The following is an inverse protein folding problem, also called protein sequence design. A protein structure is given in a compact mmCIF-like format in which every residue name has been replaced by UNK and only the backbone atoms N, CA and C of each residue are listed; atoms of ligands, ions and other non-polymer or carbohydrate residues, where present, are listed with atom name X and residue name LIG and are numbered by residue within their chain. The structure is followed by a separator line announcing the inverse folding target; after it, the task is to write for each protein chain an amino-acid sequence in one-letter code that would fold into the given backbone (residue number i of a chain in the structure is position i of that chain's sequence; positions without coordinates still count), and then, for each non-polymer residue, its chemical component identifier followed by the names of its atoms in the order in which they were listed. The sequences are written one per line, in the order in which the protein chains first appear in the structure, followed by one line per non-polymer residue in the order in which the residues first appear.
data_IF_285469920916
#
_entry.id   IF_285469920916
#
_cell.length_a   1.000
_cell.length_b   1.000
_cell.length_c   1.000
_cell.angle_alpha   90.00
_cell.angle_beta   90.00
_cell.angle_gamma   90.00
#
_symmetry.space_group_name_H-M   'P 1'
#
loop_
_entity.id
_entity.type
_entity.pdbx_description
1 polymer ?
#
# COMPACT_ATOMS: atom_id res chain seq x y z
N UNK A 1 26.13 -24.64 15.17
CA UNK A 1 24.83 -24.49 14.52
C UNK A 1 23.63 -24.82 15.64
N UNK A 2 23.98 -25.03 16.98
CA UNK A 2 22.99 -25.51 18.13
C UNK A 2 22.42 -24.25 19.20
N UNK A 3 22.55 -22.86 18.62
CA UNK A 3 21.78 -21.87 19.61
C UNK A 3 21.38 -20.85 18.88
N UNK A 4 20.73 -21.23 17.63
CA UNK A 4 19.32 -20.26 17.19
C UNK A 4 18.18 -20.27 18.32
N UNK A 5 17.89 -18.82 19.06
CA UNK A 5 16.65 -18.86 19.29
C UNK A 5 15.73 -18.92 18.86
N UNK A 6 14.83 -19.92 19.08
CA UNK A 6 13.31 -20.44 18.96
C UNK A 6 12.50 -18.90 18.14
N UNK A 7 12.45 -18.79 16.90
CA UNK A 7 11.87 -17.18 16.67
C UNK A 7 10.38 -17.35 16.79
N UNK A 8 10.26 -16.13 17.41
CA UNK A 8 8.61 -15.73 17.89
C UNK A 8 7.52 -15.59 17.07
N UNK A 9 8.28 -15.66 15.58
CA UNK A 9 7.22 -15.90 14.61
C UNK A 9 6.99 -16.66 14.09
N UNK A 10 6.97 -18.10 14.42
CA UNK A 10 6.95 -19.31 13.68
C UNK A 10 5.16 -19.48 13.75
N UNK A 11 4.36 -19.37 12.58
CA UNK A 11 3.09 -19.43 12.27
C UNK A 11 2.27 -20.68 11.66
N UNK A 12 3.51 -21.37 11.59
CA UNK A 12 2.94 -23.10 11.02
C UNK A 12 2.38 -24.24 11.90
N UNK A 13 2.06 -23.76 13.35
CA UNK A 13 1.69 -24.07 14.39
C UNK A 13 0.52 -23.75 14.94
N UNK A 14 -0.68 -23.95 15.78
CA UNK A 14 -0.93 -23.46 16.56
C UNK A 14 -2.30 -22.83 16.08
N UNK A 15 -3.22 -21.99 16.65
CA UNK A 15 -5.18 -21.60 16.32
C UNK A 15 -4.52 -20.45 15.28
N UNK A 16 -5.15 -20.91 14.32
CA UNK A 16 -5.29 -19.91 12.42
C UNK A 16 -5.67 -18.56 13.22
N UNK A 17 -6.70 -18.43 13.28
CA UNK A 17 -7.89 -17.46 13.46
C UNK A 17 -7.41 -16.28 14.68
N UNK A 18 -6.80 -16.82 15.38
CA UNK A 18 -5.83 -16.17 16.65
C UNK A 18 -4.57 -15.45 15.93
N UNK A 19 -3.33 -16.19 14.66
CA UNK A 19 -2.34 -16.10 14.42
C UNK A 19 -2.81 -14.70 13.11
N UNK A 20 -4.06 -14.72 11.93
CA UNK A 20 -4.44 -14.04 11.17
C UNK A 20 -4.53 -12.52 11.74
N UNK A 21 -5.67 -12.78 12.89
CA UNK A 21 -5.90 -11.43 13.83
C UNK A 21 -4.75 -10.55 14.23
N UNK A 22 -3.73 -11.23 14.71
CA UNK A 22 -2.21 -10.68 15.68
C UNK A 22 -1.53 -10.07 14.63
N UNK A 23 -1.81 -10.74 13.13
CA UNK A 23 -1.51 -10.13 11.73
C UNK A 23 -2.25 -8.59 11.39
N UNK A 24 -3.36 -8.66 11.25
CA UNK A 24 -4.10 -8.34 10.54
C UNK A 24 -4.91 -6.40 11.52
N UNK A 25 -4.50 -6.61 12.92
CA UNK A 25 -4.83 -5.57 13.16
C UNK A 25 -3.77 -4.60 13.50
N UNK A 26 -1.96 -5.05 13.30
CA UNK A 26 -1.10 -3.95 13.67
C UNK A 26 -0.92 -3.75 12.35
N UNK A 27 -1.40 -4.63 10.91
CA UNK A 27 -1.03 -3.49 9.77
C UNK A 27 -2.47 -2.90 9.16
N UNK A 28 -3.40 -3.03 9.61
CA UNK A 28 -4.63 -2.26 9.74
C UNK A 28 -4.26 -0.86 10.24
N UNK A 29 -3.95 -1.13 11.81
CA UNK A 29 -3.39 0.21 12.42
C UNK A 29 -2.35 0.92 11.53
N UNK A 30 -1.20 0.29 11.03
CA UNK A 30 -0.30 0.54 10.30
C UNK A 30 -0.96 1.39 9.28
N UNK A 31 -1.84 1.51 8.42
CA UNK A 31 -2.14 1.72 7.14
C UNK A 31 -2.88 3.14 7.97
N UNK A 32 -3.89 2.98 8.88
CA UNK A 32 -5.16 3.55 9.43
C UNK A 32 -3.64 5.25 9.89
N UNK A 33 -2.86 4.65 10.72
CA UNK A 33 -1.59 6.26 10.73
C UNK A 33 -0.94 6.84 9.55
N UNK A 34 -0.42 5.81 8.86
CA UNK A 34 -0.08 5.92 7.59
C UNK A 34 -1.10 7.48 6.48
N UNK A 35 -2.79 6.98 6.61
CA UNK A 35 -3.72 7.69 6.02
C UNK A 35 -4.24 8.71 7.01
N UNK A 36 -3.37 8.90 8.44
CA UNK A 36 -3.82 10.13 9.32
C UNK A 36 -2.72 11.59 9.04
N UNK A 37 -0.91 10.62 8.95
CA UNK A 37 -0.20 11.41 8.23
C UNK A 37 -0.92 12.51 7.09
N UNK A 38 -0.55 11.47 6.03
CA UNK A 38 -1.37 11.91 4.73
C UNK A 38 -2.70 13.00 4.82
N UNK A 39 -3.28 12.92 5.55
CA UNK A 39 -4.24 14.15 5.74
C UNK A 39 -3.84 15.05 6.34
N UNK A 40 -3.25 14.53 7.37
CA UNK A 40 -2.11 16.53 8.00
C UNK A 40 -1.32 16.69 7.53
N UNK A 41 -0.63 16.25 6.19
CA UNK A 41 -0.09 17.18 5.45
C UNK A 41 -1.13 17.56 4.62
N UNK A 42 -2.10 17.07 3.79
CA UNK A 42 -2.77 18.14 3.10
C UNK A 42 -3.29 19.01 4.01
N UNK A 43 -3.82 19.07 5.21
CA UNK A 43 -4.38 19.85 5.92
C UNK A 43 -3.32 20.92 5.91
N UNK A 44 -2.49 20.75 6.87
CA UNK A 44 -0.82 21.48 6.71
C UNK A 44 -1.21 22.44 5.76
N UNK A 45 -0.50 22.06 4.42
CA UNK A 45 -0.68 22.44 2.84
C UNK A 45 -2.18 23.43 2.72
N UNK A 46 -2.90 22.73 2.36
CA UNK A 46 -4.31 23.64 2.45
C UNK A 46 -4.49 24.84 3.20
N UNK A 47 -4.29 24.90 4.48
CA UNK A 47 -4.56 25.88 5.37
C UNK A 47 -4.18 27.00 5.83
N UNK A 48 -2.33 26.12 5.76
CA UNK A 48 -1.64 27.60 6.14
C UNK A 48 -0.56 28.19 4.89
N UNK A 49 -0.56 27.11 3.74
CA UNK A 49 0.37 27.02 2.79
C UNK A 49 -0.23 27.90 1.33
N UNK A 50 -1.72 26.99 1.44
CA UNK A 50 -2.85 27.89 0.24
C UNK A 50 -3.17 27.00 -0.81
N UNK A 51 -4.18 27.39 -1.74
CA UNK A 51 -4.78 26.85 -2.59
C UNK A 51 -3.41 26.32 -3.86
N UNK A 52 -2.52 27.22 -4.31
CA UNK A 52 -1.68 26.95 -5.56
C UNK A 52 -0.87 25.81 -5.39
N UNK A 53 -0.49 25.93 -3.55
CA UNK A 53 0.48 24.49 -2.57
C UNK A 53 -0.15 23.36 -3.03
N UNK A 54 -1.66 23.23 -2.32
CA UNK A 54 -2.49 22.27 -2.67
C UNK A 54 -2.86 21.60 -3.56
N UNK A 55 -2.62 22.56 -4.79
CA UNK A 55 -2.79 22.16 -5.97
C UNK A 55 -1.64 21.24 -6.67
N UNK A 56 -0.61 22.04 -6.23
CA UNK A 56 1.17 21.35 -6.37
C UNK A 56 0.82 20.49 -6.02
N UNK A 57 0.76 19.60 -4.69
CA UNK A 57 1.19 18.53 -4.00
C UNK A 57 -0.41 17.30 -4.23
N UNK A 58 -1.65 17.91 -4.83
CA UNK A 58 -2.47 17.01 -4.92
C UNK A 58 -1.47 16.81 -6.55
N UNK A 59 -1.24 17.33 -7.37
CA UNK A 59 -1.13 17.11 -8.98
C UNK A 59 0.22 16.04 -8.72
N UNK A 60 0.92 15.93 -7.79
CA UNK A 60 1.93 14.67 -7.93
C UNK A 60 1.59 13.55 -7.30
N UNK A 61 0.40 13.23 -6.36
CA UNK A 61 -0.41 12.10 -6.02
C UNK A 61 -0.23 10.54 -6.97
N UNK A 62 -0.72 11.00 -8.08
CA UNK A 62 -0.63 9.92 -8.62
C UNK A 62 0.66 9.55 -9.43
N UNK A 63 1.83 10.09 -9.11
CA UNK A 63 3.25 9.74 -9.99
C UNK A 63 3.74 9.30 -8.70
N UNK A 64 3.38 9.79 -6.72
CA UNK A 64 3.93 9.02 -5.75
C UNK A 64 3.29 7.53 -5.64
N UNK A 65 1.72 7.64 -6.35
CA UNK A 65 1.23 6.24 -5.74
C UNK A 65 1.47 4.95 -6.76
N UNK A 66 2.06 5.36 -8.43
CA UNK A 66 2.68 4.87 -9.27
C UNK A 66 3.68 4.20 -8.66
N UNK A 67 4.84 5.12 -7.80
CA UNK A 67 6.46 4.73 -7.71
C UNK A 67 5.68 4.03 -6.40
N UNK A 68 5.39 4.32 -5.52
CA UNK A 68 5.22 2.84 -4.39
C UNK A 68 4.44 2.02 -4.63
N UNK A 69 3.31 1.92 -5.72
CA UNK A 69 2.86 0.32 -6.40
C UNK A 69 4.14 -0.61 -7.06
N UNK A 70 4.65 0.14 -7.46
CA UNK A 70 5.99 -0.68 -8.11
C UNK A 70 6.64 -1.43 -7.01
N UNK A 71 7.33 -0.14 -6.11
CA UNK A 71 8.55 -1.31 -4.94
C UNK A 71 7.73 -1.83 -3.92
N UNK A 72 6.16 -1.45 -3.51
CA UNK A 72 5.64 -2.41 -2.85
C UNK A 72 5.43 -3.76 -3.54
N UNK A 73 5.09 -3.93 -4.67
CA UNK A 73 5.29 -5.32 -5.60
C UNK A 73 6.59 -6.03 -5.02
N UNK A 74 7.39 -5.14 -5.40
CA UNK A 74 9.23 -5.57 -5.39
C UNK A 74 9.25 -6.61 -3.91
N UNK A 75 8.74 -5.25 -2.56
CA UNK A 75 9.08 -5.84 -1.24
C UNK A 75 7.99 -7.21 -1.08
N UNK A 76 6.64 -7.04 -1.99
CA UNK A 76 6.06 -8.21 -1.44
C UNK A 76 6.61 -9.92 -2.17
N UNK A 77 6.95 -9.87 -3.05
CA UNK A 77 7.88 -10.58 -3.79
C UNK A 77 9.29 -11.10 -2.27
N UNK A 78 9.55 -10.29 -1.92
CA UNK A 78 10.94 -10.49 -0.95
C UNK A 78 10.08 -10.86 0.59
N UNK A 79 8.90 -10.96 0.91
CA UNK A 79 7.87 -11.14 1.64
C UNK A 79 8.18 -12.62 1.57
N UNK A 80 7.49 -13.26 0.38
CA UNK A 80 7.20 -14.35 -0.24
C UNK A 80 8.28 -15.49 -0.32
N UNK A 81 9.38 -15.13 0.01
CA UNK A 81 10.53 -15.94 -0.62
C UNK A 81 10.73 -15.83 0.71
N UNK A 82 10.95 -15.07 1.68
CA UNK A 82 11.40 -15.06 2.83
C UNK A 82 10.52 -15.78 3.83
N UNK A 83 9.28 -15.76 3.64
CA UNK A 83 8.23 -16.39 4.27
C UNK A 83 8.48 -17.95 3.97
N UNK A 84 8.26 -18.53 2.67
CA UNK A 84 8.45 -19.96 2.48
C UNK A 84 9.79 -20.48 3.13
N UNK A 85 10.94 -19.77 3.14
CA UNK A 85 12.25 -20.32 3.74
C UNK A 85 11.97 -20.40 4.97
N UNK A 86 11.61 -19.22 5.39
CA UNK A 86 11.77 -19.49 6.72
C UNK A 86 10.34 -20.60 7.73
N UNK A 87 9.53 -20.93 6.40
CA UNK A 87 8.74 -21.57 7.09
C UNK A 87 9.16 -23.23 7.10
N UNK A 88 10.01 -23.28 5.64
CA UNK A 88 10.94 -24.30 5.46
C UNK A 88 12.09 -24.53 6.14
N UNK A 89 12.20 -23.69 7.09
CA UNK A 89 13.59 -23.68 8.10
C UNK A 89 14.64 -23.78 7.57
N UNK A 90 14.84 -22.99 5.89
CA UNK A 90 16.24 -23.16 5.68
C UNK A 90 17.25 -21.87 6.07
N UNK A 91 17.41 -21.63 7.34
CA UNK A 91 17.85 -20.59 7.55
C UNK A 91 19.18 -19.86 7.08
N UNK A 92 19.88 -20.47 6.51
CA UNK A 92 20.89 -20.50 5.11
C UNK A 92 20.39 -19.17 4.28
N UNK A 93 19.12 -19.84 3.42
CA UNK A 93 19.12 -19.60 2.36
C UNK A 93 17.66 -17.70 2.74
N UNK A 94 16.70 -17.79 4.12
CA UNK A 94 16.59 -16.85 4.72
C UNK A 94 17.67 -15.88 4.87
N UNK A 95 19.23 -16.26 5.18
CA UNK A 95 20.07 -14.94 5.73
C UNK A 95 20.36 -14.56 4.29
N UNK A 96 20.81 -15.47 2.87
CA UNK A 96 20.69 -15.08 1.77
C UNK A 96 19.96 -13.79 1.38
N UNK A 97 18.53 -13.96 1.31
CA UNK A 97 17.00 -13.51 1.31
C UNK A 97 17.27 -12.46 1.98
N UNK A 98 17.26 -12.34 2.93
CA UNK A 98 17.42 -11.20 3.78
C UNK A 98 18.36 -9.94 3.67
N UNK A 99 19.73 -10.45 3.39
CA UNK A 99 21.20 -9.22 2.73
C UNK A 99 20.66 -9.11 1.19
N UNK A 100 20.03 -10.00 0.09
CA UNK A 100 19.72 -9.84 -1.34
C UNK A 100 18.48 -8.31 -1.23
N UNK A 101 17.51 -9.08 -0.12
CA UNK A 101 16.18 -7.65 -0.35
C UNK A 101 16.59 -6.56 0.10
N UNK A 102 17.73 -6.81 1.42
CA UNK A 102 17.93 -5.00 1.70
C UNK A 102 18.72 -4.33 0.78
N UNK A 103 19.72 -5.07 0.10
CA UNK A 103 20.79 -4.43 -0.98
C UNK A 103 20.16 -3.98 -2.34
N UNK A 104 18.83 -4.61 -2.05
CA UNK A 104 17.73 -4.31 -3.91
C UNK A 104 17.12 -3.14 -3.34
N UNK A 105 16.77 -3.02 -2.42
CA UNK A 105 16.21 -1.70 -1.87
C UNK A 105 16.72 -0.80 -1.88
N UNK A 106 17.97 -1.06 -1.56
CA UNK A 106 19.09 0.33 -2.02
C UNK A 106 19.41 0.33 -3.27
N UNK A 107 19.36 -0.24 -4.46
CA UNK A 107 19.62 -0.28 -5.68
C UNK A 107 17.81 0.56 -6.04
N UNK A 108 16.92 -0.39 -5.68
CA UNK A 108 15.93 0.13 -6.25
C UNK A 108 15.44 1.57 -5.95
N UNK A 109 15.43 2.13 -4.68
CA UNK A 109 15.57 3.36 -4.64
C UNK A 109 16.47 4.33 -4.81
N UNK A 110 17.58 3.90 -5.11
CA UNK A 110 18.74 4.98 -5.89
C UNK A 110 18.17 4.70 -7.16
N UNK A 111 18.10 4.20 -8.12
CA UNK A 111 17.43 4.29 -9.00
C UNK A 111 16.12 4.87 -9.21
N UNK A 112 15.07 5.14 -8.23
CA UNK A 112 14.18 6.12 -8.30
C UNK A 112 14.40 7.33 -8.25
N UNK A 113 15.09 7.45 -7.04
CA UNK A 113 15.70 8.86 -6.86
C UNK A 113 16.49 9.52 -7.80
N UNK A 114 17.10 8.64 -8.80
CA UNK A 114 17.59 9.41 -9.41
C UNK A 114 16.93 9.52 -11.23
N UNK A 115 15.92 8.91 -11.31
CA UNK A 115 15.11 8.49 -12.19
C UNK A 115 13.75 9.57 -11.93
N UNK A 116 13.15 9.91 -11.04
CA UNK A 116 12.20 10.47 -10.59
C UNK A 116 13.02 12.00 -10.55
N UNK A 117 13.30 12.34 -9.72
CA UNK A 117 14.29 13.59 -10.05
C UNK A 117 14.51 14.07 -11.40
N UNK A 118 15.27 13.69 -12.17
CA UNK A 118 15.19 13.70 -13.58
C UNK A 118 14.20 13.83 -14.19
N UNK A 119 13.25 13.29 -14.24
CA UNK A 119 11.85 13.02 -15.14
C UNK A 119 10.60 13.64 -14.39
N UNK A 120 11.05 14.17 -13.30
CA UNK A 120 9.74 14.70 -12.86
C UNK A 120 9.11 15.77 -13.52
N UNK A 121 10.02 17.31 -14.14
CA UNK A 121 9.21 17.87 -14.64
C UNK A 121 8.70 17.19 -16.01
N UNK A 122 8.76 16.52 -16.82
CA UNK A 122 8.16 16.16 -17.94
C UNK A 122 7.22 15.33 -17.54
N UNK A 123 7.13 14.16 -16.75
CA UNK A 123 6.01 13.87 -16.00
C UNK A 123 4.83 14.64 -15.74
N UNK A 124 5.16 15.49 -14.83
CA UNK A 124 3.73 17.00 -14.63
C UNK A 124 3.43 17.67 -15.60
N UNK A 125 4.43 17.57 -16.92
CA UNK A 125 3.52 18.64 -17.77
C UNK A 125 2.83 17.73 -18.78
N UNK A 126 3.38 16.09 -18.63
CA UNK A 126 2.48 14.88 -19.37
C UNK A 126 1.46 15.18 -18.77
N UNK A 127 1.10 15.34 -17.48
CA UNK A 127 -0.29 15.26 -16.74
C UNK A 127 -0.99 16.12 -16.75
N UNK A 128 -0.84 17.25 -17.53
CA UNK A 128 -1.35 18.82 -17.57
C UNK A 128 -1.17 19.41 -16.47
N UNK A 129 -0.27 19.57 -15.53
CA UNK A 129 -0.13 20.22 -14.37
C UNK A 129 -0.07 22.01 -14.80
N UNK A 130 -0.96 22.97 -14.14
CA UNK A 130 -1.30 24.20 -14.31
C UNK A 130 0.18 24.94 -14.14
N UNK A 131 0.42 26.08 -14.92
CA UNK A 131 1.66 26.56 -14.70
C UNK A 131 1.58 27.35 -13.68
N UNK A 132 0.88 27.96 -12.79
CA UNK A 132 0.92 28.08 -11.51
C UNK A 132 1.16 26.91 -10.16
N UNK A 133 1.20 26.26 -10.59
CA UNK A 133 1.51 24.87 -9.68
C UNK A 133 2.73 24.21 -9.90
N UNK A 134 2.79 24.15 -11.08
CA UNK A 134 4.04 23.72 -11.74
C UNK A 134 5.57 23.95 -11.10
N UNK A 135 5.57 24.91 -10.38
CA UNK A 135 7.10 25.12 -9.69
C UNK A 135 6.66 24.66 -8.39
N UNK A 136 5.75 24.99 -7.87
CA UNK A 136 5.84 23.90 -6.32
C UNK A 136 5.60 22.37 -6.60
N UNK A 137 4.96 21.96 -7.53
CA UNK A 137 4.80 20.21 -7.95
C UNK A 137 6.60 19.92 -8.21
N UNK A 138 7.00 20.70 -9.08
CA UNK A 138 8.30 20.03 -9.23
C UNK A 138 9.25 20.12 -8.24
N UNK A 139 9.04 20.92 -7.46
CA UNK A 139 9.99 21.33 -5.82
C UNK A 139 9.92 20.12 -5.19
N UNK A 140 8.29 19.82 -4.54
CA UNK A 140 7.95 19.17 -3.74
C UNK A 140 8.61 17.59 -4.29
N UNK A 141 7.77 17.02 -5.63
CA UNK A 141 8.47 15.78 -6.07
C UNK A 141 9.65 15.75 -6.16
N UNK A 142 10.86 16.61 -6.62
CA UNK A 142 12.26 16.48 -6.64
C UNK A 142 13.02 16.26 -5.16
N UNK A 143 12.07 16.88 -4.72
CA UNK A 143 12.78 16.68 -2.41
C UNK A 143 12.10 15.06 -2.19
N UNK A 144 10.54 14.99 -2.69
CA UNK A 144 10.23 13.87 -2.25
C UNK A 144 11.04 12.24 -2.91
N UNK A 145 11.48 12.54 -4.04
CA UNK A 145 12.27 11.06 -4.66
C UNK A 145 13.54 11.32 -3.75
N UNK A 146 14.30 12.42 -3.75
CA UNK A 146 15.79 12.18 -2.78
C UNK A 146 15.30 11.33 -1.12
N UNK A 147 13.75 11.34 -0.98
CA UNK A 147 13.81 10.07 0.14
C UNK A 147 13.22 8.79 -0.52
N UNK A 148 13.76 8.61 -1.45
CA UNK A 148 13.32 7.45 -2.10
C UNK A 148 14.51 6.00 -1.39
N UNK A 149 15.58 6.15 -1.56
CA UNK A 149 16.12 5.09 -1.16
C UNK A 149 15.74 4.70 0.35
N UNK A 150 15.79 5.91 1.70
CA UNK A 150 14.94 5.71 2.79
C UNK A 150 13.90 4.87 3.18
N UNK A 151 13.00 4.96 1.84
CA UNK A 151 11.38 4.85 1.92
C UNK A 151 11.62 3.37 1.43
N UNK A 152 12.40 2.99 -0.23
CA UNK A 152 12.16 1.61 -0.28
C UNK A 152 13.23 0.81 0.65
N UNK A 153 14.06 1.09 1.35
CA UNK A 153 15.03 0.56 2.29
C UNK A 153 13.96 -0.20 3.54
N UNK A 154 12.57 0.92 4.21
CA UNK A 154 12.22 0.84 5.22
C UNK A 154 10.67 -0.13 4.23
N UNK A 155 10.26 0.24 3.36
CA UNK A 155 9.54 -1.18 2.97
C UNK A 155 10.21 -2.70 2.42
N UNK A 156 11.43 -2.65 2.15
CA UNK A 156 11.97 -3.78 2.36
C UNK A 156 12.05 -4.92 3.78
N UNK A 157 12.66 -3.46 4.44
CA UNK A 157 13.30 -4.00 5.98
C UNK A 157 11.72 -5.08 6.68
N UNK A 158 10.56 -3.75 6.75
CA UNK A 158 9.38 -4.21 7.46
C UNK A 158 8.78 -5.18 6.48
N UNK A 159 8.86 -5.79 4.97
CA UNK A 159 8.70 -7.13 4.34
C UNK A 159 9.47 -8.12 4.69
N UNK A 160 10.53 -7.36 5.04
CA UNK A 160 11.75 -9.12 6.46
C UNK A 160 10.68 -9.52 7.22
N UNK A 161 11.02 -8.08 7.82
CA UNK A 161 9.56 -9.04 9.73
C UNK A 161 8.49 -9.15 9.33
N UNK A 162 7.66 -8.85 8.36
CA UNK A 162 6.70 -9.32 8.39
C UNK A 162 6.63 -10.66 8.11
N UNK A 163 7.68 -11.24 6.72
CA UNK A 163 8.05 -12.43 5.94
C UNK A 163 7.81 -13.45 7.37
N UNK A 164 9.02 -12.98 8.45
CA UNK A 164 8.96 -13.92 9.98
C UNK A 164 8.18 -13.72 10.81
N UNK A 165 6.80 -13.22 10.91
CA UNK A 165 6.15 -13.14 11.51
C UNK A 165 5.45 -11.85 12.61
N UNK A 166 6.57 -10.67 12.62
CA UNK A 166 6.85 -9.88 13.15
C UNK A 166 5.94 -8.66 12.17
N UNK A 167 4.73 -8.49 13.03
CA UNK A 167 4.02 -7.01 12.34
C UNK A 167 3.67 -6.19 13.48
N UNK A 168 5.05 -6.33 14.50
CA UNK A 168 4.36 -4.95 15.97
C UNK A 168 5.68 -4.22 15.88
N UNK A 169 5.93 -4.49 15.20
CA UNK A 169 7.65 -3.63 15.10
C UNK A 169 7.57 -2.73 13.89
N UNK A 170 7.20 -3.39 12.35
CA UNK A 170 6.86 -2.31 11.71
C UNK A 170 6.02 -1.51 11.86
N UNK A 171 4.40 -1.88 12.88
CA UNK A 171 3.52 -1.13 13.18
C UNK A 171 4.03 0.46 14.08
N UNK A 172 4.97 0.17 15.23
CA UNK A 172 5.82 1.57 16.03
C UNK A 172 6.89 2.01 15.25
N UNK A 173 7.14 1.09 14.52
CA UNK A 173 8.17 2.06 13.56
C UNK A 173 7.10 3.09 12.52
N UNK A 174 6.69 2.88 12.29
CA UNK A 174 5.41 3.67 11.38
C UNK A 174 4.62 4.90 12.42
N UNK A 175 3.88 4.22 13.85
CA UNK A 175 3.58 5.54 14.38
C UNK A 175 4.90 6.29 15.17
N UNK A 176 6.20 5.93 15.08
CA UNK A 176 7.07 6.80 15.62
C UNK A 176 7.02 7.84 13.95
N UNK A 177 7.90 7.45 12.82
CA UNK A 177 7.57 8.38 11.02
C UNK A 177 6.25 8.93 11.63
N UNK A 178 5.00 8.95 11.45
CA UNK A 178 3.93 9.35 11.41
C UNK A 178 4.19 10.43 12.89
N UNK A 179 3.67 10.42 13.87
CA UNK A 179 4.50 11.53 14.93
C UNK A 179 5.52 12.69 14.93
N UNK A 180 6.86 12.16 14.05
CA UNK A 180 7.64 13.25 13.83
C UNK A 180 7.08 13.77 12.50
N UNK A 181 6.80 13.19 11.08
CA UNK A 181 5.97 13.75 10.15
C UNK A 181 5.26 15.25 10.94
N UNK A 182 4.31 15.01 11.63
CA UNK A 182 2.74 15.85 11.66
C UNK A 182 3.80 16.69 12.40
N UNK A 183 4.32 16.66 13.50
CA UNK A 183 5.31 17.43 14.04
C UNK A 183 6.54 18.17 13.48
N UNK A 184 7.11 17.70 12.44
CA UNK A 184 8.15 17.88 11.37
C UNK A 184 7.00 19.48 9.97
N UNK A 185 6.10 18.55 9.65
CA UNK A 185 5.17 19.28 9.18
C UNK A 185 4.83 21.01 10.01
N UNK A 186 4.61 21.05 11.02
CA UNK A 186 4.15 22.32 11.75
C UNK A 186 5.25 22.83 11.66
N UNK A 187 6.22 22.49 12.45
CA UNK A 187 7.37 23.07 12.69
C UNK A 187 7.90 23.73 11.62
N UNK A 188 8.37 23.25 10.53
CA UNK A 188 8.56 23.58 9.14
C UNK A 188 8.15 24.80 7.92
N UNK A 189 6.39 24.41 8.27
CA UNK A 189 5.68 25.48 7.38
C UNK A 189 5.45 26.51 8.62
N UNK A 190 4.87 26.46 9.75
CA UNK A 190 4.36 27.72 10.40
C UNK A 190 5.56 28.43 10.91
N UNK A 191 6.51 27.45 11.81
CA UNK A 191 7.76 28.01 12.10
C UNK A 191 8.96 28.40 10.97
N UNK A 192 9.55 27.91 10.29
CA UNK A 192 9.97 28.35 9.27
C UNK A 192 9.66 28.55 7.78
N UNK A 193 8.54 28.96 8.35
CA UNK A 193 7.55 29.04 6.30
C UNK A 193 8.38 28.63 5.32
N UNK A 194 8.58 27.15 5.29
CA UNK A 194 8.93 26.72 3.63
C UNK A 194 8.36 26.06 3.35
N UNK A 195 6.95 26.64 3.58
CA UNK A 195 5.99 26.01 2.51
C UNK A 195 5.64 25.05 1.78
N UNK A 196 5.70 24.59 0.90
CA UNK A 196 5.64 23.37 0.21
C UNK A 196 6.79 22.29 0.46
N UNK A 197 8.27 22.95 0.27
CA UNK A 197 9.30 22.52 0.64
C UNK A 197 8.93 21.83 2.13
N UNK A 198 8.85 22.12 2.83
CA UNK A 198 8.70 21.90 4.52
C UNK A 198 7.90 20.75 4.64
N UNK A 199 6.84 20.80 4.06
CA UNK A 199 5.90 19.30 4.02
C UNK A 199 7.44 18.48 3.46
N UNK A 200 7.73 18.50 1.96
CA UNK A 200 8.43 17.57 1.61
C UNK A 200 9.44 17.41 2.29
N UNK A 201 10.16 17.89 3.24
CA UNK A 201 11.30 17.84 3.66
C UNK A 201 10.56 16.74 4.79
N UNK A 202 9.88 17.31 5.47
CA UNK A 202 9.34 16.33 6.97
C UNK A 202 8.51 14.94 6.37
N UNK A 203 8.29 14.67 5.45
CA UNK A 203 8.12 13.72 4.72
C UNK A 203 9.49 12.59 4.69
N UNK A 204 10.85 12.78 3.57
CA UNK A 204 11.85 12.35 4.28
C UNK A 204 12.62 12.03 5.40
N UNK A 205 12.39 13.20 5.99
CA UNK A 205 13.14 12.82 7.65
C UNK A 205 12.08 11.85 8.21
N UNK A 206 10.70 11.74 8.31
CA UNK A 206 9.57 10.80 8.68
C UNK A 206 10.39 9.50 7.89
N UNK A 207 10.54 9.24 6.91
CA UNK A 207 10.73 7.94 6.08
C UNK A 207 12.03 8.00 6.27
N UNK A 208 13.13 8.39 6.52
CA UNK A 208 14.30 8.04 6.90
C UNK A 208 14.59 7.67 8.67
N UNK A 209 13.61 8.39 9.57
CA UNK A 209 13.80 7.91 10.90
C UNK A 209 13.35 6.09 10.51
N UNK A 210 12.00 5.88 9.87
CA UNK A 210 11.50 4.66 9.25
C UNK A 210 12.47 3.60 8.75
N UNK A 211 13.49 3.96 8.14
CA UNK A 211 14.27 3.07 7.67
C UNK A 211 15.10 2.69 8.68
N UNK A 212 16.02 3.88 9.22
CA UNK A 212 17.10 3.75 10.66
C UNK A 212 16.24 2.89 11.62
N UNK A 213 15.10 2.91 11.58
CA UNK A 213 14.33 2.01 12.66
C UNK A 213 14.12 0.60 12.11
N UNK A 214 14.06 0.40 10.93
CA UNK A 214 13.65 -0.80 10.66
C UNK A 214 15.70 -1.41 10.35
N UNK A 215 16.49 -1.32 10.11
CA UNK A 215 17.62 -1.36 10.10
C UNK A 215 17.73 -1.74 11.54
N UNK A 216 18.00 -0.65 12.55
CA UNK A 216 18.53 -0.75 13.42
C UNK A 216 17.79 -2.67 14.30
N UNK A 217 16.57 -2.50 13.88
CA UNK A 217 16.17 -4.00 14.54
C UNK A 217 16.85 -4.88 13.83
N UNK A 218 16.92 -4.70 12.70
CA UNK A 218 17.51 -5.77 12.12
C UNK A 218 19.08 -6.29 12.57
N UNK A 219 19.62 -5.40 12.42
CA UNK A 219 20.95 -5.49 13.03
C UNK A 219 20.93 -5.88 14.57
N UNK A 220 20.53 -5.60 14.83
CA UNK A 220 19.96 -5.53 16.74
C UNK A 220 19.36 -7.28 17.26
N UNK A 221 19.30 -7.76 15.60
CA UNK A 221 18.18 -9.27 15.75
C UNK A 221 19.20 -10.11 15.98
N UNK A 222 20.05 -10.54 17.12
CA UNK A 222 21.40 -11.04 17.58
C UNK A 222 20.82 -12.88 17.39
N UNK A 223 21.66 -13.58 16.87
CA UNK A 223 21.25 -15.18 17.25
C UNK A 223 19.70 -15.52 16.07
N UNK A 224 19.32 -14.77 15.53
CA UNK A 224 18.55 -15.02 14.49
C UNK A 224 18.90 -15.13 12.83
N UNK A 225 18.37 -15.87 12.23
CA UNK A 225 18.86 -16.38 10.40
C UNK A 225 18.17 -15.32 10.09
N UNK A 226 17.45 -13.75 10.19
CA UNK A 226 17.28 -12.58 9.58
C UNK A 226 18.43 -11.65 10.38
N UNK A 227 19.25 -11.90 10.79
CA UNK A 227 19.87 -10.61 11.80
C UNK A 227 21.03 -10.34 10.34
N UNK A 228 20.73 -9.16 10.03
CA UNK A 228 21.55 -8.02 8.97
C UNK A 228 22.95 -7.39 9.42
N UNK A 229 23.61 -8.39 8.74
CA UNK A 229 25.36 -7.56 8.71
C UNK A 229 25.42 -7.04 7.10
N UNK A 230 25.73 -5.59 7.67
CA UNK A 230 26.25 -5.09 6.45
C UNK A 230 27.32 -5.26 5.62
N UNK A 231 28.86 -6.02 6.30
CA UNK A 231 29.60 -6.57 5.41
C UNK A 231 28.95 -8.16 4.59
N UNK A 232 28.08 -8.39 4.98
CA UNK A 232 27.88 -9.31 4.03
C UNK A 232 26.88 -9.62 3.31
N UNK A 233 26.43 -7.74 2.54
CA UNK A 233 25.53 -7.65 2.05
C UNK A 233 25.82 -7.59 0.68
N UNK A 234 25.19 -8.81 -0.01
CA UNK A 234 25.81 -9.61 -1.60
C UNK A 234 24.08 -9.70 -1.85
N UNK A 235 24.54 -9.66 -3.10
CA UNK A 235 23.03 -10.45 -3.85
C UNK A 235 23.17 -11.44 -4.64
N UNK A 236 22.47 -12.31 -4.05
CA UNK A 236 22.26 -13.89 -4.11
C UNK A 236 21.58 -13.86 -5.30
N UNK A 237 22.24 -14.69 -6.84
CA UNK A 237 21.18 -14.64 -7.62
C UNK A 237 19.73 -15.42 -7.76
N UNK A 238 19.75 -16.77 -6.98
CA UNK A 238 18.55 -17.58 -6.67
C UNK A 238 17.70 -16.92 -5.91
N UNK A 239 17.77 -16.23 -3.98
CA UNK A 239 16.64 -15.42 -4.01
C UNK A 239 16.11 -14.16 -4.76
N UNK A 240 17.41 -13.41 -5.42
CA UNK A 240 16.79 -11.97 -6.59
C UNK A 240 16.36 -12.76 -7.60
N UNK A 241 16.22 -13.57 -7.70
CA UNK A 241 15.42 -14.21 -9.12
C UNK A 241 13.78 -14.88 -8.38
N UNK A 242 13.75 -15.26 -7.66
CA UNK A 242 12.97 -15.95 -7.12
C UNK A 242 11.74 -14.54 -6.56
N UNK A 243 12.36 -13.05 -5.80
CA UNK A 243 12.08 -11.85 -5.47
C UNK A 243 11.20 -11.14 -6.55
N UNK A 244 12.01 -11.24 -7.92
CA UNK A 244 11.69 -10.78 -9.09
C UNK A 244 10.63 -11.58 -9.99
N UNK A 245 10.79 -12.53 -9.67
CA UNK A 245 9.64 -13.59 -10.16
C UNK A 245 7.87 -13.48 -9.79
N UNK A 246 7.96 -12.72 -8.27
CA UNK A 246 6.95 -12.62 -7.81
C UNK A 246 6.69 -10.86 -8.10
N UNK A 247 7.91 -10.34 -7.37
CA UNK A 247 7.79 -8.90 -6.95
C UNK A 247 7.14 -8.04 -8.59
N UNK A 248 7.98 -8.54 -9.80
CA UNK A 248 7.57 -7.72 -10.80
C UNK A 248 5.98 -7.92 -11.29
N UNK A 249 5.20 -9.34 -11.20
CA UNK A 249 3.85 -9.50 -11.25
C UNK A 249 3.01 -8.97 -10.61
N UNK A 250 3.22 -8.48 -9.26
CA UNK A 250 2.68 -8.16 -8.33
C UNK A 250 2.85 -6.18 -8.36
N UNK A 251 3.75 -5.79 -9.02
CA UNK A 251 4.18 -4.39 -9.08
C UNK A 251 3.58 -4.18 -10.49
N UNK A 252 3.57 -4.70 -11.00
CA UNK A 252 2.88 -4.89 -12.46
C UNK A 252 1.18 -4.68 -12.55
N UNK A 253 0.52 -5.42 -11.63
CA UNK A 253 -0.81 -5.33 -11.06
C UNK A 253 -0.99 -3.94 -10.45
N UNK A 254 -0.09 -3.78 -9.32
CA UNK A 254 -0.44 -1.90 -9.08
C UNK A 254 -0.37 -1.41 -10.17
N UNK A 255 0.51 -1.05 -10.87
CA UNK A 255 0.08 -0.41 -11.85
C UNK A 255 -1.07 -0.08 -12.89
N UNK A 256 -1.37 -1.52 -13.26
CA UNK A 256 -2.26 -1.60 -13.85
C UNK A 256 -4.05 -1.41 -13.01
N UNK A 257 -3.71 -1.29 -11.57
CA UNK A 257 -4.90 -1.09 -10.80
C UNK A 257 -5.08 0.53 -10.71
N UNK A 258 -3.93 1.33 -11.42
CA UNK A 258 -3.87 2.56 -10.99
C UNK A 258 -4.16 3.47 -11.87
N UNK A 259 -3.83 2.69 -13.40
CA UNK A 259 -4.04 2.84 -14.68
C UNK A 259 -5.74 3.21 -14.64
N UNK A 260 -6.26 1.96 -14.57
CA UNK A 260 -7.71 2.03 -14.40
C UNK A 260 -8.67 2.72 -14.16
N UNK A 261 -8.08 3.28 -12.38
CA UNK A 261 -8.27 3.99 -11.66
C UNK A 261 -8.54 5.15 -12.19
N UNK A 262 -7.71 5.89 -12.60
CA UNK A 262 -7.29 7.18 -13.71
C UNK A 262 -8.44 7.33 -14.86
N UNK A 263 -8.54 6.14 -14.99
CA UNK A 263 -10.22 6.17 -16.71
C UNK A 263 -11.38 6.08 -15.88
N UNK A 264 -11.41 5.64 -15.15
CA UNK A 264 -12.90 5.80 -14.06
C UNK A 264 -12.98 7.14 -13.92
N UNK A 265 -11.68 7.91 -13.31
CA UNK A 265 -11.35 8.85 -12.46
C UNK A 265 -12.13 9.91 -13.62
N UNK A 266 -11.59 9.68 -14.94
CA UNK A 266 -12.33 10.56 -16.33
C UNK A 266 -13.70 10.50 -16.15
N UNK A 267 -13.84 9.10 -16.40
CA UNK A 267 -15.36 9.08 -16.74
C UNK A 267 -16.25 9.51 -15.83
N UNK A 268 -16.04 9.49 -14.30
CA UNK A 268 -17.37 10.15 -13.52
C UNK A 268 -16.93 11.73 -13.88
N UNK A 269 -15.76 11.75 -13.74
CA UNK A 269 -15.64 13.80 -14.58
C UNK A 269 -16.51 14.26 -15.61
N UNK A 270 -16.89 13.37 -16.77
CA UNK A 270 -18.01 13.74 -17.62
C UNK A 270 -19.36 13.38 -16.86
N UNK A 271 -19.90 13.43 -15.78
CA UNK A 271 -21.15 13.63 -15.26
C UNK A 271 -21.08 15.08 -14.61
N UNK A 272 -20.33 15.41 -14.49
CA UNK A 272 -20.39 17.14 -13.64
C UNK A 272 -19.99 17.37 -12.48
N UNK A 273 -19.52 18.36 -12.06
CA UNK A 273 -19.48 18.44 -10.60
C UNK A 273 -19.49 18.02 -9.18
N UNK A 274 -21.16 17.63 -9.10
CA UNK A 274 -21.71 17.43 -8.18
C UNK A 274 -21.44 15.62 -7.70
N UNK A 275 -21.31 14.79 -9.18
CA UNK A 275 -21.38 13.70 -9.24
C UNK A 275 -19.53 13.77 -8.46
N UNK A 276 -18.55 14.21 -9.35
CA UNK A 276 -17.34 13.96 -8.97
C UNK A 276 -16.98 14.45 -7.34
N UNK A 277 -17.78 15.40 -6.76
CA UNK A 277 -17.83 15.65 -5.60
C UNK A 277 -18.50 14.78 -4.61
N UNK A 278 -19.55 13.82 -5.25
CA UNK A 278 -19.99 12.82 -4.18
C UNK A 278 -18.89 11.95 -4.64
N UNK A 279 -18.71 11.90 -5.31
CA UNK A 279 -17.34 10.51 -5.74
C UNK A 279 -16.37 10.34 -5.08
N UNK A 280 -16.06 11.70 -4.28
CA UNK A 280 -14.64 12.43 -3.67
C UNK A 280 -15.17 11.73 -2.14
N UNK A 281 -16.11 12.08 -1.93
CA UNK A 281 -16.93 12.03 -0.51
C UNK A 281 -16.89 10.66 -0.16
N UNK A 282 -17.41 9.42 -1.31
CA UNK A 282 -17.43 8.71 -1.13
C UNK A 282 -16.18 8.08 -0.80
N UNK A 283 -15.22 8.49 -1.95
CA UNK A 283 -13.58 7.89 -1.69
C UNK A 283 -13.21 7.73 -0.32
N UNK A 284 -13.25 9.11 0.38
CA UNK A 284 -12.94 8.87 1.54
C UNK A 284 -13.57 8.08 2.89
N UNK A 285 -14.89 7.46 2.42
CA UNK A 285 -15.36 6.44 3.29
C UNK A 285 -15.20 4.89 2.93
N UNK A 286 -14.92 4.65 1.66
CA UNK A 286 -13.94 3.64 0.29
C UNK A 286 -12.82 3.02 1.61
N UNK A 287 -11.70 4.02 1.42
CA UNK A 287 -10.48 4.00 1.70
C UNK A 287 -10.34 2.72 3.17
N UNK A 288 -11.22 2.93 4.33
CA UNK A 288 -12.09 1.92 5.24
C UNK A 288 -12.28 0.57 4.63
N UNK A 289 -13.12 0.17 3.97
CA UNK A 289 -12.71 -0.97 3.48
C UNK A 289 -11.04 -1.07 2.65
N UNK A 290 -10.88 -0.80 1.73
CA UNK A 290 -9.73 -1.13 1.41
C UNK A 290 -8.39 -1.05 2.33
N UNK A 291 -8.53 -0.24 3.35
CA UNK A 291 -7.36 -0.47 3.93
C UNK A 291 -7.87 -2.12 5.37
N UNK A 292 -8.65 -2.49 5.50
CA UNK A 292 -9.06 -4.02 5.52
C UNK A 292 -8.82 -4.86 5.18
N UNK A 293 -9.37 -4.94 3.37
CA UNK A 293 -8.86 -5.78 2.69
C UNK A 293 -7.79 -6.03 2.54
N UNK A 294 -6.75 -4.73 2.14
CA UNK A 294 -5.08 -4.75 2.17
C UNK A 294 -4.53 -5.70 3.48
N UNK A 295 -4.63 -5.28 4.68
CA UNK A 295 -4.33 -5.67 5.87
C UNK A 295 -4.79 -7.08 5.86
N UNK A 296 -6.07 -7.79 5.60
CA UNK A 296 -6.61 -9.17 5.48
C UNK A 296 -5.44 -10.42 4.59
N UNK A 297 -5.42 -9.61 3.28
CA UNK A 297 -4.55 -9.51 2.16
C UNK A 297 -3.34 -9.54 2.14
N UNK A 298 -2.57 -9.10 3.08
CA UNK A 298 -0.93 -8.99 3.63
C UNK A 298 -0.63 -10.49 4.44
N UNK A 299 -1.89 -10.20 4.89
CA UNK A 299 -1.98 -11.41 6.49
C UNK A 299 -1.94 -12.99 5.97
N UNK A 300 -2.65 -13.14 5.27
CA UNK A 300 -3.01 -14.52 4.80
C UNK A 300 -1.48 -14.77 3.55
N UNK A 301 -0.80 -13.93 2.90
CA UNK A 301 0.07 -14.08 2.14
C UNK A 301 1.26 -14.29 3.09
N UNK A 302 1.51 -14.06 3.95
CA UNK A 302 2.84 -14.12 4.92
C UNK A 302 2.59 -15.43 5.21
N UNK A 303 0.79 -15.76 5.91
CA UNK A 303 0.09 -17.24 6.11
C UNK A 303 0.82 -18.24 5.17
N UNK A 304 0.36 -17.94 4.63
CA UNK A 304 0.38 -18.81 2.91
C UNK A 304 1.67 -19.41 3.05
N UNK A 305 2.79 -18.53 2.70
CA UNK A 305 3.68 -18.23 2.49
C UNK A 305 5.12 -19.37 3.39
N UNK A 306 4.56 -19.04 5.04
CA UNK A 306 5.40 -19.99 5.55
C UNK A 306 4.71 -21.14 5.97
N UNK A 307 3.51 -21.72 6.14
CA UNK A 307 2.50 -22.50 5.80
C UNK A 307 2.68 -23.62 4.64
N UNK A 308 3.21 -22.75 3.04
CA UNK A 308 3.55 -23.30 2.18
C UNK A 308 4.77 -23.70 1.90
N UNK A 309 5.86 -22.95 2.81
CA UNK A 309 6.91 -23.52 2.52
C UNK A 309 7.44 -24.35 3.57
N UNK A 310 6.93 -24.76 4.48
CA UNK A 310 6.53 -26.36 5.43
C UNK A 310 5.83 -27.61 5.04
N UNK A 311 5.30 -26.83 3.85
CA UNK A 311 4.62 -28.62 3.45
C UNK A 311 3.55 -28.80 3.88
N UNK A 312 2.50 -27.84 4.62
CA UNK A 312 1.19 -27.73 4.97
C UNK A 312 0.24 -26.92 4.39
N UNK A 313 0.13 -27.68 3.07
CA UNK A 313 -1.02 -27.25 1.92
C UNK A 313 -2.55 -26.92 2.68
N UNK A 314 -2.70 -28.50 3.67
CA UNK A 314 -4.00 -28.38 4.51
C UNK A 314 -4.10 -27.16 5.03
N UNK A 315 -2.72 -26.37 5.82
CA UNK A 315 -3.20 -25.49 7.22
C UNK A 315 -3.57 -23.96 5.86
N UNK A 316 -2.89 -24.28 4.66
CA UNK A 316 -2.51 -22.62 3.46
C UNK A 316 -4.29 -22.47 3.34
N UNK A 317 -5.04 -24.22 2.56
CA UNK A 317 -6.32 -23.95 2.75
C UNK A 317 -7.20 -23.78 3.44
N UNK A 318 -7.49 -24.12 4.81
CA UNK A 318 -7.81 -23.64 5.90
C UNK A 318 -8.01 -22.28 6.74
N UNK A 319 -6.78 -21.69 6.55
CA UNK A 319 -6.23 -20.48 6.52
C UNK A 319 -6.72 -19.59 5.65
N UNK A 320 -6.95 -19.61 4.21
CA UNK A 320 -7.72 -19.04 3.15
C UNK A 320 -9.39 -18.78 3.52
N UNK A 321 -9.81 -20.08 3.55
CA UNK A 321 -11.20 -20.15 4.32
C UNK A 321 -11.20 -19.70 5.40
N UNK A 322 -10.51 -19.08 6.55
CA UNK A 322 -10.82 -19.01 8.17
C UNK A 322 -10.90 -17.21 7.69
N UNK A 323 -9.83 -16.67 6.29
CA UNK A 323 -9.52 -15.39 6.44
C UNK A 323 -10.62 -14.78 5.87
N UNK A 324 -11.69 -15.59 5.03
CA UNK A 324 -12.52 -15.37 3.93
C UNK A 324 -13.43 -15.06 4.91
N UNK A 325 -13.95 -15.92 5.57
CA UNK A 325 -15.27 -15.59 6.55
C UNK A 325 -14.62 -14.48 7.69
N UNK A 326 -13.45 -14.26 8.49
CA UNK A 326 -13.25 -12.88 9.46
C UNK A 326 -13.51 -11.88 8.33
N UNK A 327 -12.84 -11.98 7.09
CA UNK A 327 -12.94 -10.50 6.42
C UNK A 327 -14.07 -10.46 5.81
N UNK A 328 -15.55 -11.58 5.88
CA UNK A 328 -16.85 -11.61 5.33
C UNK A 328 -17.56 -11.11 6.54
N UNK A 329 -17.56 -11.18 7.72
CA UNK A 329 -18.18 -10.41 8.44
C UNK A 329 -17.84 -8.98 9.04
N UNK A 330 -16.44 -8.54 8.34
CA UNK A 330 -16.19 -7.33 8.85
C UNK A 330 -16.89 -6.32 7.81
N UNK A 331 -16.51 -6.53 6.90
CA UNK A 331 -17.37 -6.28 5.31
C UNK A 331 -18.48 -6.36 5.27
N UNK A 332 -19.50 -7.03 5.94
CA UNK A 332 -21.01 -7.34 5.82
C UNK A 332 -21.20 -6.10 6.97
N UNK A 333 -20.56 -6.06 8.29
CA UNK A 333 -20.58 -5.00 8.95
C UNK A 333 -20.36 -3.10 8.69
N UNK A 334 -19.43 -2.88 8.10
CA UNK A 334 -18.76 -2.01 7.32
C UNK A 334 -19.27 -1.87 6.03
N UNK A 335 -20.43 -2.46 5.13
CA UNK A 335 -21.09 -2.49 4.34
C UNK A 335 -22.83 -2.18 4.90
N UNK A 336 -23.11 -2.89 5.97
CA UNK A 336 -24.42 -2.36 7.19
C UNK A 336 -24.31 -1.10 7.39
N UNK A 337 -22.92 -0.36 7.95
CA UNK A 337 -22.93 0.66 8.15
C UNK A 337 -23.11 2.15 7.48
N UNK A 338 -22.01 1.32 6.58
CA UNK A 338 -22.31 2.25 4.98
C UNK A 338 -23.93 2.31 4.47
N UNK A 339 -24.39 1.58 4.43
CA UNK A 339 -25.63 1.19 3.29
C UNK A 339 -27.05 2.38 4.62
N UNK A 340 -26.85 1.81 5.79
CA UNK A 340 -27.66 2.77 7.20
C UNK A 340 -27.47 3.88 7.01
N UNK A 341 -26.17 4.34 7.29
CA UNK A 341 -25.45 5.61 7.62
C UNK A 341 -25.33 6.49 6.81
N UNK A 342 -24.94 5.84 5.03
CA UNK A 342 -24.90 6.84 4.21
C UNK A 342 -24.91 8.38 4.64
N UNK A 343 -25.74 9.00 4.29
CA UNK A 343 -26.75 10.00 4.40
C UNK A 343 -25.85 10.74 5.68
N UNK A 344 -26.08 10.47 6.86
CA UNK A 344 -25.51 11.27 7.89
C UNK A 344 -23.46 11.41 8.12
N UNK A 345 -22.74 10.00 7.48
CA UNK A 345 -21.90 10.02 7.07
C UNK A 345 -21.10 10.98 6.31
N UNK A 346 -22.21 11.02 5.15
CA UNK A 346 -21.09 11.54 3.73
C UNK A 346 -21.42 13.21 3.94
N UNK A 347 -22.77 13.96 5.57
CA UNK A 347 -22.77 15.11 5.76
C UNK A 347 -21.52 15.44 6.41
N UNK A 348 -20.85 14.69 7.21
CA UNK A 348 -19.47 15.26 7.42
C UNK A 348 -18.45 15.70 6.50
N UNK A 349 -18.89 15.68 5.09
CA UNK A 349 -17.99 15.94 3.77
C UNK A 349 -18.89 17.10 3.50
N UNK A 350 -20.10 17.10 3.25
CA UNK A 350 -20.38 18.19 2.49
C UNK A 350 -21.89 18.48 2.66
N UNK A 351 -22.00 19.91 3.10
CA UNK A 351 -23.74 19.72 3.67
C UNK A 351 -24.35 19.91 1.91
N UNK A 352 -23.80 19.92 0.78
CA UNK A 352 -25.22 20.40 -0.29
C UNK A 352 -25.38 18.95 -0.20
N UNK A 353 -27.29 19.09 -0.63
CA UNK A 353 -28.50 18.29 -0.78
C UNK A 353 -28.47 17.55 -2.11
N UNK A 354 -27.20 18.35 -3.25
CA UNK A 354 -27.62 17.56 -4.41
C UNK A 354 -26.30 16.45 -4.40
N UNK A 355 -25.47 16.64 -3.79
CA UNK A 355 -24.23 16.35 -3.99
C UNK A 355 -24.78 14.88 -2.93
N UNK A 356 -24.97 14.97 -1.82
CA UNK A 356 -25.65 14.27 -0.82
C UNK A 356 -26.70 13.40 -1.70
N UNK A 357 -27.42 13.57 -1.73
CA UNK A 357 -28.34 12.31 -2.65
C UNK A 357 -27.63 10.95 -4.09
N UNK A 358 -26.43 11.94 -4.70
CA UNK A 358 -25.58 11.11 -5.51
C UNK A 358 -24.96 10.65 -4.68
N UNK A 359 -24.40 11.15 -3.31
CA UNK A 359 -23.10 10.33 -2.87
C UNK A 359 -24.19 8.90 -1.80
N UNK A 360 -25.72 9.19 -1.73
CA UNK A 360 -26.17 8.25 -0.81
C UNK A 360 -26.25 6.91 -1.34
N UNK A 361 -26.79 7.27 -3.15
CA UNK A 361 -26.72 6.08 -4.25
C UNK A 361 -25.70 5.06 -4.34
N UNK A 362 -24.60 6.26 -4.45
CA UNK A 362 -23.60 5.48 -4.91
C UNK A 362 -23.56 4.62 -3.86
N UNK A 363 -23.33 4.92 -2.83
CA UNK A 363 -23.14 4.27 -1.21
C UNK A 363 -23.45 2.87 -1.08
N UNK A 364 -25.01 3.17 -1.14
CA UNK A 364 -25.86 2.19 -1.63
C UNK A 364 -25.54 0.92 -2.40
N UNK A 365 -25.40 1.52 -3.44
CA UNK A 365 -25.24 0.68 -4.72
C UNK A 365 -23.78 0.22 -4.55
N UNK A 366 -22.67 0.75 -4.22
CA UNK A 366 -21.75 -0.42 -4.56
C UNK A 366 -21.18 -1.04 -2.93
N UNK A 367 -21.34 -0.47 -1.88
CA UNK A 367 -21.59 -1.49 -0.12
C UNK A 367 -21.90 -2.35 -0.43
N UNK A 368 -22.89 -3.11 -0.90
CA UNK A 368 -22.93 -4.66 -1.08
C UNK A 368 -22.53 -5.46 -1.96
N UNK A 369 -21.86 -4.87 -3.19
CA UNK A 369 -20.93 -5.16 -3.62
C UNK A 369 -19.73 -5.68 -3.09
N UNK A 370 -19.17 -5.40 -1.97
CA UNK A 370 -18.05 -5.17 -1.68
C UNK A 370 -17.42 -6.58 -1.03
N UNK A 371 -18.58 -7.43 -0.95
CA UNK A 371 -18.45 -8.79 -0.59
C UNK A 371 -17.76 -9.70 -1.55
N UNK A 372 -18.35 -9.28 -3.07
CA UNK A 372 -17.79 -10.15 -3.95
C UNK A 372 -16.08 -9.65 -4.17
N UNK A 373 -15.47 -8.67 -4.08
CA UNK A 373 -14.07 -8.36 -3.55
C UNK A 373 -13.16 -9.26 -2.98
N UNK A 374 -13.64 -9.53 -2.19
CA UNK A 374 -13.16 -10.20 -0.85
C UNK A 374 -12.38 -11.60 -1.09
N UNK A 375 -13.08 -12.04 -2.43
CA UNK A 375 -12.47 -13.82 -2.85
C UNK A 375 -11.50 -13.48 -3.60
N UNK A 376 -11.72 -12.66 -4.26
CA UNK A 376 -10.66 -11.95 -5.40
C UNK A 376 -8.95 -11.76 -4.49
N UNK A 377 -9.60 -11.44 -3.87
CA UNK A 377 -7.87 -10.36 -3.37
C UNK A 377 -7.46 -11.86 -2.05
N UNK A 378 -8.43 -11.95 -1.69
CA UNK A 378 -7.45 -13.15 -0.53
C UNK A 378 -7.39 -14.19 -1.10
N UNK A 379 -7.70 -15.11 -2.13
CA UNK A 379 -7.60 -15.67 -3.19
C UNK A 379 -6.09 -15.59 -4.22
N UNK A 380 -5.98 -14.66 -3.78
CA UNK A 380 -5.09 -13.60 -4.97
C UNK A 380 -3.46 -13.95 -3.82
N UNK A 381 -3.89 -13.00 -2.58
CA UNK A 381 -3.34 -12.95 -1.74
C UNK A 381 -2.28 -14.51 -1.08
N UNK A 382 -3.07 -15.34 -1.27
CA UNK A 382 -3.25 -16.72 -0.80
C UNK A 382 -2.39 -17.23 -2.02
N UNK A 383 -2.18 -17.61 -3.31
CA UNK A 383 -1.64 -18.12 -4.35
C UNK A 383 -0.82 -17.02 -4.61
N UNK A 384 -0.23 -15.74 -4.34
CA UNK A 384 1.31 -15.43 -4.47
C UNK A 384 1.58 -15.55 -3.00
N UNK A 385 1.17 -16.03 -1.75
CA UNK A 385 1.79 -16.68 -0.58
C UNK A 385 2.77 -17.79 -0.94
N UNK A 386 2.23 -18.68 -1.84
CA UNK A 386 2.54 -20.28 -2.31
C UNK A 386 3.42 -19.63 -3.45
N UNK A 387 4.04 -18.21 -4.19
CA UNK A 387 4.96 -18.09 -4.74
C UNK A 387 4.10 -18.53 -6.37
N UNK A 388 3.48 -18.36 -6.70
CA UNK A 388 2.29 -17.85 -8.32
C UNK A 388 2.16 -16.65 -8.30
N UNK A 389 2.66 -15.57 -8.42
CA UNK A 389 2.13 -14.38 -8.51
C UNK A 389 1.72 -14.16 -9.99
N UNK A 390 1.86 -14.64 -11.13
CA UNK A 390 1.60 -14.71 -12.28
C UNK A 390 -0.09 -14.76 -12.64
N UNK A 391 -0.38 -15.69 -12.11
CA UNK A 391 -1.82 -15.74 -12.77
C UNK A 391 -2.80 -15.02 -11.49
N UNK A 392 -2.64 -14.53 -10.76
CA UNK A 392 -3.25 -13.11 -9.67
C UNK A 392 -3.32 -12.27 -10.84
N UNK A 393 -2.04 -12.00 -11.48
CA UNK A 393 -1.87 -10.72 -11.71
C UNK A 393 -2.18 -10.71 -13.35
N UNK A 394 -2.66 -11.79 -13.82
CA UNK A 394 -2.85 -11.98 -15.34
C UNK A 394 -5.45 -12.01 -15.34
N UNK A 395 -5.16 -12.21 -14.10
CA UNK A 395 -6.45 -12.43 -13.61
C UNK A 395 -7.04 -10.73 -13.19
N UNK A 396 -6.19 -10.26 -12.66
CA UNK A 396 -6.47 -8.81 -12.50
C UNK A 396 -6.23 -7.99 -13.35
N UNK A 397 -5.14 -8.30 -14.29
CA UNK A 397 -4.83 -7.32 -15.39
C UNK A 397 -6.42 -7.43 -16.54
N UNK A 398 -6.63 -8.83 -16.67
CA UNK A 398 -8.13 -9.04 -18.25
C UNK A 398 -9.10 -9.16 -17.38
N UNK A 399 -8.85 -9.54 -16.40
CA UNK A 399 -10.55 -9.51 -15.67
C UNK A 399 -11.43 -8.47 -15.01
N UNK A 400 -10.28 -8.03 -13.98
CA UNK A 400 -10.46 -6.73 -13.27
C UNK A 400 -10.85 -5.28 -14.37
N UNK A 401 -9.40 -5.17 -14.72
CA UNK A 401 -9.08 -4.00 -15.17
C UNK A 401 -9.35 -4.04 -16.70
N UNK A 402 -8.95 -4.79 -17.23
CA UNK A 402 -9.38 -5.44 -18.99
C UNK A 402 -11.15 -5.01 -18.92
N UNK A 403 -11.74 -6.23 -18.51
CA UNK A 403 -13.03 -6.21 -18.28
C UNK A 403 -13.50 -4.46 -18.15
N UNK A 404 -13.13 -3.95 -17.05
CA UNK A 404 -13.65 -2.76 -16.27
C UNK A 404 -13.47 -1.54 -17.55
N UNK A 405 -12.16 -1.78 -18.02
CA UNK A 405 -11.83 -0.96 -19.24
C UNK A 405 -13.00 -1.05 -20.63
N UNK A 406 -13.22 -1.96 -20.97
CA UNK A 406 -14.05 -2.84 -22.03
C UNK A 406 -15.81 -1.98 -21.84
N UNK A 407 -16.07 -1.99 -20.09
CA UNK A 407 -17.05 -1.42 -20.20
C UNK A 407 -17.31 -0.18 -20.04
N UNK A 408 -16.31 0.59 -20.01
CA UNK A 408 -16.08 1.89 -20.08
C UNK A 408 -16.68 2.45 -21.17
N UNK A 409 -15.49 1.80 -21.99
CA UNK A 409 -15.57 2.37 -23.71
C UNK A 409 -16.60 2.03 -24.42
N UNK A 410 -17.05 0.68 -24.09
CA UNK A 410 -18.56 0.36 -24.76
C UNK A 410 -19.88 0.49 -24.26
N UNK A 411 -20.05 0.13 -22.91
CA UNK A 411 -21.14 0.34 -22.43
C UNK A 411 -21.45 1.84 -22.25
N UNK A 412 -20.50 2.37 -21.22
CA UNK A 412 -21.16 3.54 -21.13
C UNK A 412 -21.56 4.96 -22.17
N UNK A 413 -20.61 4.87 -23.04
CA UNK A 413 -21.12 5.61 -24.04
C UNK A 413 -22.79 5.52 -24.67
N UNK A 414 -22.84 4.12 -24.53
CA UNK A 414 -24.26 3.85 -25.03
C UNK A 414 -25.52 3.88 -24.01
N UNK A 415 -25.06 3.89 -23.06
CA UNK A 415 -26.11 3.85 -21.44
C UNK A 415 -25.27 5.16 -20.65
N UNK A 416 -25.35 6.25 -21.29
CA UNK A 416 -24.79 7.56 -20.55
C UNK A 416 -25.66 7.50 -18.75
N UNK A 417 -25.27 6.50 -17.97
CA UNK A 417 -25.83 6.54 -16.66
C UNK A 417 -24.55 6.43 -15.64
N UNK A 418 -24.58 7.33 -14.70
CA UNK A 418 -24.00 6.97 -12.99
C UNK A 418 -23.66 5.50 -12.62
N UNK A 419 -24.75 4.72 -12.71
CA UNK A 419 -25.26 3.33 -12.65
C UNK A 419 -24.33 2.09 -13.53
N UNK A 420 -24.07 3.16 -14.70
CA UNK A 420 -23.61 2.03 -15.58
C UNK A 420 -21.97 1.91 -15.54
N UNK A 421 -21.28 3.51 -14.69
CA UNK A 421 -20.04 3.71 -14.51
C UNK A 421 -19.51 2.91 -13.30
N UNK A 422 -20.40 2.87 -12.34
CA UNK A 422 -20.20 2.08 -11.11
C UNK A 422 -20.27 0.55 -11.08
#
# INVERSE_FOLDING_TARGET
MGLLRQPTGDITQGVIWKQLIGFFFPLWFGTFFQQLYNTVDTLVVGRFVGKVALAAVGSTGVIVNLTVGIFTGVSAGAVVIIAQQFGARKWEDVHKSVHTTMLLGVIVGAFFMAAGFILTPWALRAMGTTEEAMPGAVLYLRVYFLGMVPNVVYNMGTGVLRAIGDFRRPLYFLIAASGCNIVLDLLLVLVFHLDVAGVAIATICSQLLSAVLVVVALLRSEMTPYQLFPRQLHIHPEPMRGILHIGVPTALQSVMYSASNIVIQAAINSFGTDTVAAWTAYGKMDVIFWMTVTAMSQSITTFAGQNYGAGQYQRVKKGLWVSVGMLSVFTIGISAVFFFLARPILTIFTPDAAVLDIGVDMVRFLAPCYITYILIELIAGAVRGAGKSVGPMLIDVFGVCGLRLAWLFLVVPVHHTLTVVM
#
